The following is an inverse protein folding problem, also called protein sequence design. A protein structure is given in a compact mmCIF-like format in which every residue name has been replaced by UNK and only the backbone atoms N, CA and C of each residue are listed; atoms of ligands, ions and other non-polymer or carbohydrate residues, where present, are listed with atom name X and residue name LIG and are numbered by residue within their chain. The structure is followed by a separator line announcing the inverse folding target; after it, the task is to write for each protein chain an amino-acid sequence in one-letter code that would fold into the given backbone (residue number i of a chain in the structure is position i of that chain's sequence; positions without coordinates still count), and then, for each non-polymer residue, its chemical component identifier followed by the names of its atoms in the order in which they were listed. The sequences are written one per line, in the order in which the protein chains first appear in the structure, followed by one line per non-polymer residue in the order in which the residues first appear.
data_IF_413656351346
#
_entry.id   IF_413656351346
#
_cell.length_a   1.000
_cell.length_b   1.000
_cell.length_c   1.000
_cell.angle_alpha   90.00
_cell.angle_beta   90.00
_cell.angle_gamma   90.00
#
_symmetry.space_group_name_H-M   'P 1'
#
loop_
_entity.id
_entity.type
_entity.pdbx_description
1 polymer ?
#
# COMPACT_ATOMS: atom_id res chain seq x y z
N UNK A 1 -4.30 -20.56 4.72
CA UNK A 1 -2.89 -19.56 4.66
C UNK A 1 -3.36 -17.94 5.25
N UNK A 2 -2.40 -17.68 6.32
CA UNK A 2 -2.53 -16.09 7.30
C UNK A 2 -1.87 -15.44 6.35
N UNK A 3 -2.51 -14.55 7.06
CA UNK A 3 -2.06 -12.50 6.03
C UNK A 3 -0.54 -12.75 6.32
N UNK A 4 0.31 -13.42 7.99
CA UNK A 4 1.46 -13.53 8.21
C UNK A 4 2.39 -13.95 7.31
N UNK A 5 2.34 -14.80 6.31
CA UNK A 5 2.97 -15.44 5.60
C UNK A 5 3.21 -14.49 4.42
N UNK A 6 2.50 -13.77 4.39
CA UNK A 6 2.59 -12.67 3.03
C UNK A 6 3.85 -11.27 3.38
N UNK A 7 4.94 -11.70 2.15
CA UNK A 7 5.95 -10.62 2.17
C UNK A 7 5.77 -9.49 2.12
N UNK A 8 5.98 -8.47 2.64
CA UNK A 8 5.43 -6.94 2.44
C UNK A 8 6.75 -6.06 2.27
N UNK A 9 7.10 -4.81 1.46
CA UNK A 9 8.10 -3.83 1.29
C UNK A 9 7.12 -3.00 1.63
N UNK A 10 7.83 -2.06 1.88
CA UNK A 10 7.42 -0.08 2.12
C UNK A 10 8.35 0.87 1.69
N UNK A 11 8.27 1.63 1.01
CA UNK A 11 9.20 2.60 0.41
C UNK A 11 9.07 4.06 1.53
N UNK A 12 9.48 3.27 2.76
CA UNK A 12 9.06 4.76 3.87
C UNK A 12 10.78 4.46 4.56
N UNK A 13 11.21 5.63 5.19
CA UNK A 13 12.30 5.61 6.36
C UNK A 13 11.57 5.64 7.46
N UNK A 14 10.55 6.08 7.47
CA UNK A 14 10.08 6.86 8.77
C UNK A 14 8.26 6.38 9.08
N UNK A 15 8.00 6.06 9.75
CA UNK A 15 6.69 5.79 10.71
C UNK A 15 6.16 6.81 11.43
N UNK A 16 4.80 7.00 11.83
CA UNK A 16 3.85 7.63 12.95
C UNK A 16 3.94 7.07 14.07
N UNK A 17 4.24 7.01 14.70
CA UNK A 17 4.05 6.20 16.37
C UNK A 17 2.95 6.82 17.03
N UNK A 18 2.35 5.88 17.48
CA UNK A 18 1.06 6.77 18.16
C UNK A 18 1.03 6.34 19.83
N UNK A 19 0.29 7.37 20.54
CA UNK A 19 -0.16 7.47 21.97
C UNK A 19 -0.78 6.07 22.76
N UNK A 20 -1.06 5.65 23.99
CA UNK A 20 -1.33 4.37 24.26
C UNK A 20 -2.91 4.21 23.74
N UNK A 21 -3.69 5.29 23.37
CA UNK A 21 -5.13 5.33 22.85
C UNK A 21 -4.98 5.16 21.46
N UNK A 22 -3.83 4.66 21.04
CA UNK A 22 -3.41 4.58 19.03
C UNK A 22 -3.63 6.06 18.53
N UNK A 23 -3.41 6.95 19.44
CA UNK A 23 -3.59 8.42 18.67
C UNK A 23 -2.22 8.59 18.20
N UNK A 24 -1.80 9.12 17.22
CA UNK A 24 -1.09 9.69 15.95
C UNK A 24 -0.05 10.83 16.96
N UNK A 25 1.36 10.83 17.39
CA UNK A 25 2.06 11.45 17.95
C UNK A 25 2.41 12.89 17.15
N UNK A 26 2.54 13.23 16.18
CA UNK A 26 2.95 14.31 15.16
C UNK A 26 4.29 14.20 15.11
N UNK A 27 4.79 12.92 15.24
CA UNK A 27 6.20 12.98 14.51
C UNK A 27 6.86 11.78 13.67
N UNK A 28 7.46 11.72 13.13
CA UNK A 28 8.05 10.74 12.06
C UNK A 28 9.42 10.27 13.26
N UNK A 29 8.75 8.75 13.15
CA UNK A 29 10.10 7.83 13.97
C UNK A 29 11.20 7.16 13.08
N UNK A 30 12.12 6.99 12.68
CA UNK A 30 12.99 6.39 12.15
C UNK A 30 13.24 4.77 11.95
N UNK A 31 12.52 3.92 10.68
CA UNK A 31 12.63 2.62 11.46
C UNK A 31 13.45 1.89 11.20
N UNK A 32 15.03 2.24 11.08
CA UNK A 32 15.90 1.85 11.35
C UNK A 32 16.29 1.05 12.65
N UNK A 33 16.73 -0.53 12.81
CA UNK A 33 16.70 -1.33 13.87
C UNK A 33 15.54 -1.47 14.47
N UNK A 34 14.01 -1.05 13.91
CA UNK A 34 12.64 -1.47 14.80
C UNK A 34 12.17 -2.42 14.03
N UNK A 35 10.98 -3.18 14.67
CA UNK A 35 10.30 -3.71 13.98
C UNK A 35 9.27 -3.31 12.44
N UNK A 36 9.25 -2.31 12.05
CA UNK A 36 8.73 -1.60 11.41
C UNK A 36 9.66 -1.42 10.33
N UNK A 37 11.13 -2.09 9.77
CA UNK A 37 11.63 -1.69 8.99
C UNK A 37 11.18 -2.43 7.55
N UNK A 38 10.74 -2.22 6.78
CA UNK A 38 9.94 -2.99 5.48
C UNK A 38 10.56 -2.13 4.47
N UNK A 39 11.76 -1.65 4.59
CA UNK A 39 12.39 -1.12 3.13
C UNK A 39 12.79 -2.64 2.78
N UNK A 40 13.19 -3.52 3.05
CA UNK A 40 13.22 -4.77 2.37
C UNK A 40 11.84 -5.75 2.74
N UNK A 41 11.58 -6.69 1.65
CA UNK A 41 10.80 -7.35 1.38
C UNK A 41 10.95 -8.44 2.95
N UNK A 42 10.03 -8.48 3.40
CA UNK A 42 9.89 -8.77 5.17
C UNK A 42 8.36 -9.91 5.38
N UNK A 43 8.48 -10.65 5.62
CA UNK A 43 7.18 -11.56 6.23
C UNK A 43 6.45 -10.76 7.22
N UNK A 44 5.35 -10.48 7.01
CA UNK A 44 4.38 -10.11 8.01
C UNK A 44 4.51 -10.37 9.32
N UNK A 45 4.88 -11.88 9.38
CA UNK A 45 4.67 -12.42 10.85
C UNK A 45 5.76 -12.50 11.33
N UNK A 46 7.16 -11.88 10.67
CA UNK A 46 8.40 -12.41 11.16
C UNK A 46 8.41 -11.56 12.51
N UNK A 47 8.23 -9.49 12.31
CA UNK A 47 8.49 -9.12 13.92
C UNK A 47 7.01 -9.15 14.31
N UNK A 48 6.25 -9.24 13.90
CA UNK A 48 4.37 -8.24 14.64
C UNK A 48 4.50 -8.88 15.80
N UNK A 49 5.16 -9.50 16.63
CA UNK A 49 4.86 -9.88 18.13
C UNK A 49 6.64 -9.44 18.99
N UNK A 50 7.41 -8.45 18.38
CA UNK A 50 8.56 -7.66 18.93
C UNK A 50 8.26 -7.39 19.84
N UNK A 51 9.27 -7.43 21.38
CA UNK A 51 9.01 -6.77 22.05
C UNK A 51 9.17 -5.16 22.07
N UNK A 52 8.68 -4.83 21.31
CA UNK A 52 8.17 -2.91 21.45
C UNK A 52 7.08 -2.09 21.63
N UNK A 53 7.20 -1.46 22.20
CA UNK A 53 5.99 -0.67 22.80
C UNK A 53 4.52 -0.17 21.42
N UNK A 54 5.33 0.17 20.11
CA UNK A 54 4.18 0.74 19.37
C UNK A 54 3.84 -0.67 18.69
N UNK A 55 4.18 -1.86 18.57
CA UNK A 55 3.35 -3.32 18.38
C UNK A 55 2.54 -3.48 19.55
N UNK A 56 2.82 -3.31 21.00
CA UNK A 56 1.93 -4.11 21.66
C UNK A 56 1.09 -2.84 22.09
N UNK A 57 0.71 -1.38 21.61
CA UNK A 57 -0.26 -0.75 21.72
C UNK A 57 -0.97 -1.18 20.72
N UNK A 58 -0.67 -1.33 19.70
CA UNK A 58 -1.57 -1.65 18.07
C UNK A 58 -2.15 -3.49 18.14
N UNK A 59 -0.80 -4.46 19.25
CA UNK A 59 -1.54 -5.58 19.27
C UNK A 59 -0.99 -5.97 17.51
N UNK A 60 -0.14 -5.43 16.65
CA UNK A 60 0.18 -5.80 15.66
C UNK A 60 1.03 -4.19 14.88
N UNK A 61 0.92 -4.09 13.39
CA UNK A 61 1.05 -3.24 12.97
C UNK A 61 -0.25 -2.53 12.81
N UNK A 62 -0.43 -1.07 12.81
CA UNK A 62 -1.57 -0.28 12.94
C UNK A 62 -1.03 0.99 12.58
N UNK A 63 -0.27 1.55 11.97
CA UNK A 63 0.46 2.81 11.40
C UNK A 63 0.84 2.93 10.49
N UNK A 64 0.84 4.70 10.17
CA UNK A 64 0.68 5.18 9.13
C UNK A 64 2.43 5.51 8.12
N UNK A 65 2.56 5.12 7.04
CA UNK A 65 4.30 4.90 7.16
C UNK A 65 4.28 6.18 6.11
N UNK A 66 5.74 6.85 6.25
CA UNK A 66 5.53 8.38 5.71
C UNK A 66 6.72 8.05 4.43
N UNK A 67 5.71 8.36 3.48
CA UNK A 67 6.54 7.49 2.17
C UNK A 67 7.38 8.02 1.20
N UNK A 68 8.74 7.96 0.73
CA UNK A 68 9.87 8.02 0.43
C UNK A 68 9.34 9.12 -1.01
N UNK A 69 9.63 10.37 -0.73
CA UNK A 69 9.86 10.84 -2.05
C UNK A 69 10.82 10.85 -3.39
N UNK A 70 11.27 9.95 -4.21
CA UNK A 70 11.41 9.17 -5.36
C UNK A 70 11.87 10.25 -6.39
N UNK A 71 11.07 11.05 -6.40
CA UNK A 71 11.07 11.93 -7.58
C UNK A 71 10.64 13.27 -7.89
N UNK A 72 11.21 13.81 -6.40
CA UNK A 72 11.19 15.32 -6.64
C UNK A 72 9.47 15.82 -6.22
N UNK A 73 8.57 15.37 -5.43
CA UNK A 73 7.44 16.12 -4.86
C UNK A 73 7.54 16.10 -3.59
N UNK A 74 7.27 17.07 -3.09
CA UNK A 74 7.49 17.89 -1.47
C UNK A 74 6.49 16.87 -0.70
N UNK A 75 6.64 16.46 0.12
CA UNK A 75 6.42 16.05 1.71
C UNK A 75 5.00 16.82 1.70
N UNK A 76 4.13 16.96 1.40
CA UNK A 76 3.24 17.82 1.89
C UNK A 76 2.34 18.76 0.52
N UNK A 77 1.32 19.05 1.10
CA UNK A 77 1.07 19.99 -0.43
C UNK A 77 -0.92 19.26 -0.38
N UNK A 78 -2.03 20.02 -0.89
CA UNK A 78 -3.40 19.99 -1.07
C UNK A 78 -3.43 18.83 -2.07
N UNK A 79 -4.01 17.65 -1.53
CA UNK A 79 -4.35 16.79 -2.36
C UNK A 79 -3.29 16.05 -2.93
N UNK A 80 -2.91 15.06 -4.33
CA UNK A 80 -2.09 13.97 -4.26
C UNK A 80 -0.46 15.37 -4.74
N UNK A 81 0.71 14.77 -4.11
CA UNK A 81 1.74 15.46 -4.26
C UNK A 81 2.51 14.79 -4.81
N UNK A 82 2.73 13.53 -4.37
CA UNK A 82 3.88 12.62 -5.09
C UNK A 82 3.22 12.23 -6.70
N UNK A 83 4.15 12.11 -8.00
CA UNK A 83 4.25 11.76 -9.09
C UNK A 83 3.37 9.88 -8.90
N UNK A 84 2.17 9.83 -9.77
CA UNK A 84 2.37 7.73 -9.74
C UNK A 84 3.61 7.42 -10.39
N UNK A 85 4.35 7.85 -11.32
CA UNK A 85 5.37 7.14 -11.80
C UNK A 85 4.66 6.42 -12.93
N UNK A 86 3.57 6.39 -13.22
CA UNK A 86 3.30 5.50 -14.24
C UNK A 86 2.87 5.81 -15.24
N UNK A 87 2.94 5.62 -16.77
CA UNK A 87 2.77 6.37 -17.83
C UNK A 87 1.78 5.31 -18.80
N UNK A 88 1.04 5.89 -19.32
CA UNK A 88 0.39 4.85 -20.30
C UNK A 88 1.32 5.68 -21.77
N UNK A 89 1.92 3.96 -22.39
CA UNK A 89 2.29 4.09 -23.71
C UNK A 89 1.31 4.39 -24.80
N UNK A 90 2.29 4.60 -25.72
CA UNK A 90 1.63 4.32 -27.21
C UNK A 90 0.80 3.49 -27.85
N UNK A 91 1.14 2.20 -26.70
CA UNK A 91 0.29 0.78 -27.38
C UNK A 91 -0.61 0.46 -26.60
N UNK A 92 -1.12 1.64 -25.85
CA UNK A 92 -2.33 1.57 -24.38
C UNK A 92 -1.66 0.42 -23.44
N UNK A 93 -1.19 0.19 -22.89
CA UNK A 93 0.03 -0.38 -21.89
C UNK A 93 0.66 0.44 -21.37
N UNK A 94 0.16 0.59 -19.59
CA UNK A 94 0.60 1.51 -18.75
C UNK A 94 2.55 0.65 -18.31
N UNK A 95 3.34 1.82 -17.84
CA UNK A 95 4.59 1.14 -17.34
C UNK A 95 5.02 1.71 -16.33
N UNK A 96 5.78 1.00 -15.59
CA UNK A 96 6.23 1.38 -14.38
C UNK A 96 7.87 2.22 -14.82
N UNK A 97 7.29 3.34 -14.06
CA UNK A 97 8.78 4.76 -13.85
C UNK A 97 9.64 4.59 -12.77
N UNK A 98 9.07 4.17 -11.67
CA UNK A 98 9.80 3.89 -10.30
C UNK A 98 9.54 2.86 -9.74
N UNK A 99 9.71 2.72 -8.68
CA UNK A 99 9.35 1.49 -7.85
C UNK A 99 8.03 1.85 -6.77
N UNK A 100 7.49 0.60 -6.86
CA UNK A 100 6.34 0.63 -6.15
C UNK A 100 6.49 1.15 -4.60
N UNK A 101 5.38 2.24 -4.27
CA UNK A 101 5.51 2.78 -2.74
C UNK A 101 5.17 1.81 -1.30
N UNK A 102 3.95 0.59 -1.88
CA UNK A 102 4.00 -0.48 -1.36
C UNK A 102 3.70 -1.45 -1.85
N UNK A 103 4.62 -2.93 -1.93
CA UNK A 103 4.62 -4.13 -2.29
C UNK A 103 3.98 -5.16 -0.79
N UNK A 104 3.06 -5.94 -1.43
CA UNK A 104 2.62 -7.16 -0.79
C UNK A 104 2.83 -8.72 -2.02
N UNK A 105 3.22 -9.62 -1.66
CA UNK A 105 3.00 -11.32 -2.15
C UNK A 105 2.90 -12.06 -1.17
N UNK A 106 2.26 -12.77 -2.23
CA UNK A 106 2.07 -14.24 -1.63
C UNK A 106 3.15 -15.10 -2.16
N UNK A 107 3.89 -15.67 -1.79
CA UNK A 107 5.38 -16.79 -2.10
C UNK A 107 4.56 -18.35 -2.98
N UNK A 108 3.81 -18.09 -2.06
CA UNK A 108 2.47 -19.75 -2.40
C UNK A 108 1.98 -19.63 -3.42
N UNK A 109 1.29 -18.95 -3.68
CA UNK A 109 0.34 -18.50 -4.91
C UNK A 109 1.37 -18.10 -6.02
N UNK A 110 2.39 -16.63 -5.76
CA UNK A 110 3.11 -16.04 -6.70
C UNK A 110 2.53 -14.66 -7.02
N UNK A 111 1.34 -14.74 -6.38
CA UNK A 111 0.88 -13.50 -6.99
C UNK A 111 1.04 -12.42 -5.90
N UNK A 112 0.88 -11.00 -7.07
CA UNK A 112 1.46 -9.55 -5.79
C UNK A 112 0.71 -8.71 -5.96
N UNK A 113 0.59 -7.62 -5.08
CA UNK A 113 0.55 -6.67 -5.91
C UNK A 113 1.04 -5.61 -5.35
N UNK A 114 1.49 -4.48 -6.29
CA UNK A 114 2.14 -3.39 -6.10
C UNK A 114 1.32 -2.34 -5.98
N UNK A 115 1.43 -1.39 -4.81
CA UNK A 115 0.72 0.23 -4.68
C UNK A 115 1.49 1.35 -5.07
N UNK A 116 0.71 2.19 -6.02
CA UNK A 116 1.17 3.39 -6.45
C UNK A 116 0.21 4.29 -5.67
N UNK A 117 0.64 5.23 -5.59
CA UNK A 117 0.02 6.69 -4.52
C UNK A 117 0.82 8.25 -4.84
N UNK A 118 -0.51 8.95 -4.98
CA UNK A 118 -0.41 10.17 -5.04
C UNK A 118 -0.44 10.66 -3.42
N UNK A 119 -0.32 10.22 -2.33
CA UNK A 119 -0.71 10.52 -1.21
C UNK A 119 0.96 10.29 -0.52
N UNK A 120 0.98 11.20 0.60
CA UNK A 120 2.17 11.26 1.25
C UNK A 120 2.80 9.49 2.27
N UNK A 121 1.55 9.48 2.70
CA UNK A 121 1.59 8.31 3.05
C UNK A 121 0.85 6.58 3.03
N UNK A 122 1.44 5.58 3.39
CA UNK A 122 0.60 4.65 3.31
C UNK A 122 0.28 3.80 5.02
N UNK A 123 -0.91 3.64 5.33
CA UNK A 123 -1.50 3.21 6.70
C UNK A 123 -1.14 1.48 6.54
N UNK A 124 -0.22 0.85 7.34
CA UNK A 124 0.04 -0.55 7.15
C UNK A 124 -1.12 -0.89 8.41
N UNK A 125 -2.17 -1.65 8.26
CA UNK A 125 -2.79 -2.26 9.43
C UNK A 125 -2.99 -4.21 8.54
N UNK A 126 -2.19 -4.73 10.10
CA UNK A 126 -2.48 -6.00 9.93
C UNK A 126 -3.68 -6.61 10.69
N UNK A 127 -5.03 -6.19 10.65
CA UNK A 127 -6.03 -6.99 10.73
C UNK A 127 -6.22 -7.19 12.65
N UNK A 128 -5.46 -6.65 13.04
CA UNK A 128 -5.30 -6.94 14.54
C UNK A 128 -6.53 -7.33 15.65
N UNK A 129 -7.47 -6.70 15.80
CA UNK A 129 -9.24 -6.73 16.15
C UNK A 129 -9.89 -7.23 15.30
N UNK A 130 -9.94 -8.07 14.05
CA UNK A 130 -10.43 -9.09 13.30
C UNK A 130 -11.06 -10.52 14.23
N UNK A 131 -11.97 -10.78 13.64
CA UNK A 131 -12.43 -12.16 14.43
C UNK A 131 -13.75 -12.37 15.60
N UNK A 132 -13.72 -11.12 15.43
CA UNK A 132 -15.87 -11.06 16.23
C UNK A 132 -16.77 -10.44 15.15
N UNK A 133 -16.07 -10.81 13.31
CA UNK A 133 -17.28 -10.50 12.31
C UNK A 133 -17.92 -11.40 12.07
N UNK A 134 -19.00 -11.17 11.19
CA UNK A 134 -20.12 -11.71 10.49
C UNK A 134 -19.16 -13.10 9.57
N UNK A 135 -19.62 -13.55 9.53
CA UNK A 135 -18.74 -15.02 8.01
C UNK A 135 -18.94 -14.13 7.31
N UNK A 136 -17.21 -14.89 7.11
CA UNK A 136 -16.47 -14.05 5.42
C UNK A 136 -17.63 -14.60 4.41
N UNK A 137 -16.86 -14.28 3.09
CA UNK A 137 -16.89 -14.65 1.91
C UNK A 137 -16.73 -16.39 1.62
N UNK A 138 -17.34 -16.80 1.31
CA UNK A 138 -17.67 -18.20 0.61
C UNK A 138 -17.91 -19.18 2.37
N UNK A 139 -18.28 -18.52 3.44
CA UNK A 139 -18.73 -19.23 4.94
C UNK A 139 -17.82 -19.63 5.56
N UNK A 140 -16.40 -18.71 5.01
CA UNK A 140 -15.10 -18.47 6.30
C UNK A 140 -15.18 -17.52 7.43
N UNK A 141 -14.59 -18.12 8.16
CA UNK A 141 -14.95 -16.72 9.23
C UNK A 141 -13.09 -16.06 8.85
N UNK A 142 -14.22 -14.65 9.75
CA UNK A 142 -12.77 -13.84 9.81
C UNK A 142 -11.96 -14.06 10.97
N UNK A 143 -10.90 -14.68 11.01
CA UNK A 143 -10.61 -14.45 11.96
C UNK A 143 -9.43 -13.31 12.20
N UNK A 144 -8.97 -13.09 13.49
CA UNK A 144 -7.70 -12.51 13.81
C UNK A 144 -6.48 -12.21 13.09
N UNK A 145 -6.17 -11.65 12.27
CA UNK A 145 -5.04 -11.25 11.43
C UNK A 145 -5.53 -11.97 10.07
N UNK A 146 -6.59 -12.21 9.64
CA UNK A 146 -7.10 -12.91 8.20
C UNK A 146 -6.62 -11.72 7.18
N UNK A 147 -6.69 -10.40 7.17
CA UNK A 147 -6.02 -9.73 6.46
C UNK A 147 -5.41 -8.90 6.53
N UNK A 148 -4.94 -7.92 5.71
CA UNK A 148 -4.08 -6.66 5.75
C UNK A 148 -4.47 -5.15 5.13
N UNK A 149 -4.30 -4.26 5.36
CA UNK A 149 -4.79 -2.92 4.43
C UNK A 149 -3.38 -2.51 3.92
N UNK A 150 -3.31 -1.56 2.58
CA UNK A 150 -2.74 -0.44 2.53
C UNK A 150 -3.72 0.39 1.94
N UNK A 151 -3.57 1.47 3.13
CA UNK A 151 -4.30 2.70 2.72
C UNK A 151 -3.41 4.01 2.52
N UNK A 152 -4.21 3.87 1.24
CA UNK A 152 -3.23 5.28 0.76
C UNK A 152 -3.90 6.19 1.51
N UNK A 153 -2.90 7.85 2.04
CA UNK A 153 -3.21 8.84 2.69
C UNK A 153 -3.39 9.71 3.15
N UNK A 154 -3.16 11.20 3.29
CA UNK A 154 -2.34 11.81 4.44
C UNK A 154 -2.60 11.52 5.66
N UNK A 155 -1.74 11.88 6.49
CA UNK A 155 -1.21 11.54 7.91
C UNK A 155 -2.18 11.43 8.61
N UNK A 156 -2.22 10.51 9.41
CA UNK A 156 -3.14 10.30 10.51
C UNK A 156 -3.18 11.49 11.57
N UNK A 157 -4.09 12.11 12.06
CA UNK A 157 -4.48 13.22 13.12
C UNK A 157 -3.95 14.54 12.10
N UNK A 158 -3.70 14.82 10.78
CA UNK A 158 -3.03 15.68 10.51
C UNK A 158 -3.89 17.12 10.90
N UNK A 159 -5.26 17.10 11.23
CA UNK A 159 -5.84 18.10 11.49
C UNK A 159 -5.43 18.70 12.82
N UNK A 160 -4.96 17.63 13.84
CA UNK A 160 -4.42 17.98 15.10
C UNK A 160 -2.96 18.37 15.43
N UNK A 161 -2.16 18.17 14.16
CA UNK A 161 -0.84 17.81 14.12
C UNK A 161 -0.07 19.27 13.11
N UNK A 162 -0.19 20.60 13.59
CA UNK A 162 0.72 21.67 12.80
C UNK A 162 2.09 20.84 11.60
N UNK A 163 2.65 20.28 12.02
CA UNK A 163 3.44 19.88 11.71
C UNK A 163 3.65 18.58 10.37
N UNK A 164 2.08 17.72 10.50
CA UNK A 164 1.69 17.43 9.37
C UNK A 164 0.99 18.50 8.15
N UNK A 165 1.15 17.85 6.84
CA UNK A 165 0.84 18.83 5.93
C UNK A 165 -1.06 18.83 5.91
N UNK A 166 -1.74 20.02 6.31
CA UNK A 166 -2.68 20.30 6.16
C UNK A 166 -3.86 19.55 5.16
N UNK A 167 -5.03 19.03 5.65
CA UNK A 167 -6.09 18.30 4.98
C UNK A 167 -7.26 19.01 5.47
N UNK A 168 -7.46 20.08 4.92
CA UNK A 168 -8.37 21.51 5.13
C UNK A 168 -8.32 22.07 3.84
N UNK A 169 -10.10 21.62 3.64
CA UNK A 169 -10.25 21.79 1.58
C UNK A 169 -11.37 23.55 1.89
N UNK A 170 -11.01 24.78 1.54
CA UNK A 170 -11.24 25.57 1.54
C UNK A 170 -12.83 25.77 0.42
N UNK A 171 -13.78 26.64 0.41
CA UNK A 171 -14.98 26.92 -0.07
C UNK A 171 -14.32 26.95 -1.97
N UNK A 172 -14.67 26.09 -2.90
CA UNK A 172 -14.08 26.59 -4.15
C UNK A 172 -12.94 25.93 -4.73
N UNK A 173 -12.45 25.27 -3.48
CA UNK A 173 -10.87 24.60 -3.39
C UNK A 173 -11.05 22.88 -4.43
N UNK A 174 -10.33 22.21 -5.03
CA UNK A 174 -10.61 21.18 -5.34
C UNK A 174 -9.67 20.39 -4.68
N UNK A 175 -10.04 18.71 -4.46
CA UNK A 175 -9.16 17.34 -4.17
C UNK A 175 -9.07 16.77 -4.71
N UNK A 176 -8.04 16.18 -5.29
CA UNK A 176 -8.00 15.15 -5.96
C UNK A 176 -7.26 14.57 -5.59
N UNK A 177 -6.66 12.99 -5.56
CA UNK A 177 -5.91 12.17 -5.12
C UNK A 177 -6.19 11.18 -5.82
N UNK A 178 -5.04 10.08 -6.44
CA UNK A 178 -5.14 9.22 -7.06
C UNK A 178 -3.93 7.78 -6.10
N UNK A 179 -4.30 6.75 -6.70
CA UNK A 179 -3.86 5.12 -5.95
C UNK A 179 -4.32 4.21 -6.97
N UNK A 180 -3.03 3.66 -7.14
CA UNK A 180 -3.13 2.53 -8.51
C UNK A 180 -2.65 1.13 -7.75
N UNK A 181 -3.57 0.05 -8.05
CA UNK A 181 -2.85 -1.07 -7.04
C UNK A 181 -3.06 -2.07 -8.53
N UNK A 182 -1.84 -2.07 -9.03
CA UNK A 182 -1.21 -2.55 -9.80
C UNK A 182 -0.66 -4.21 -9.64
N UNK A 183 -1.34 -5.18 -10.22
CA UNK A 183 -1.37 -6.82 -10.22
C UNK A 183 -0.43 -7.32 -11.42
N UNK A 184 0.94 -7.88 -11.04
CA UNK A 184 2.31 -7.97 -11.92
C UNK A 184 1.65 -9.52 -12.49
N UNK A 185 1.55 -10.06 -13.37
CA UNK A 185 1.40 -11.31 -14.10
C UNK A 185 2.54 -12.12 -13.15
N UNK A 186 2.01 -13.33 -12.47
CA UNK A 186 2.88 -14.12 -11.74
C UNK A 186 4.06 -14.19 -12.56
N UNK A 187 5.19 -14.25 -12.46
CA UNK A 187 5.94 -14.52 -13.02
C UNK A 187 6.31 -16.35 -13.20
N UNK A 188 6.41 -17.09 -14.01
CA UNK A 188 6.66 -18.26 -14.33
C UNK A 188 7.93 -18.72 -13.01
N UNK A 189 7.63 -19.29 -11.97
CA UNK A 189 8.44 -20.20 -11.33
C UNK A 189 9.93 -19.72 -11.06
N UNK A 190 10.71 -19.34 -10.16
CA UNK A 190 12.08 -19.94 -9.60
C UNK A 190 13.04 -19.46 -10.04
N UNK A 191 13.32 -18.59 -10.54
CA UNK A 191 14.15 -17.81 -10.65
C UNK A 191 14.74 -16.19 -10.16
N UNK A 192 15.84 -16.36 -9.27
CA UNK A 192 16.34 -15.15 -9.01
C UNK A 192 15.82 -13.76 -9.84
N UNK A 193 15.81 -12.63 -9.30
CA UNK A 193 15.35 -10.99 -10.49
C UNK A 193 16.23 -11.12 -11.31
N UNK A 194 16.32 -11.60 -12.52
CA UNK A 194 16.61 -11.26 -14.11
C UNK A 194 16.12 -10.78 -14.93
N UNK A 195 15.89 -9.56 -15.01
CA UNK A 195 14.98 -9.04 -16.53
C UNK A 195 14.84 -10.26 -17.57
N UNK A 196 13.80 -10.27 -18.24
CA UNK A 196 13.61 -10.61 -19.25
C UNK A 196 12.20 -10.63 -20.06
N UNK A 197 12.40 -9.92 -21.04
CA UNK A 197 11.20 -8.83 -21.71
C UNK A 197 10.49 -10.34 -22.36
N UNK A 198 9.31 -11.14 -22.35
CA UNK A 198 8.87 -11.91 -22.79
C UNK A 198 7.99 -11.02 -24.05
N UNK A 199 8.36 -10.74 -25.05
CA UNK A 199 6.94 -10.46 -26.06
C UNK A 199 6.04 -11.78 -26.37
N UNK A 200 5.01 -11.78 -26.54
CA UNK A 200 3.95 -12.39 -26.86
C UNK A 200 3.36 -11.76 -28.11
N UNK A 201 4.07 -12.16 -29.14
CA UNK A 201 2.92 -11.79 -30.00
C UNK A 201 1.69 -12.76 -30.42
N UNK A 202 0.27 -12.32 -30.34
CA UNK A 202 -0.67 -13.55 -30.42
C UNK A 202 -1.66 -12.17 -30.54
N UNK A 203 -2.09 -12.27 -32.65
CA UNK A 203 -3.14 -11.65 -32.72
C UNK A 203 -4.50 -12.40 -32.09
N UNK A 204 -5.23 -11.97 -31.90
CA UNK A 204 -6.74 -12.23 -32.10
C UNK A 204 -7.56 -11.16 -32.32
N UNK A 205 -7.87 -10.76 -33.21
CA UNK A 205 -9.41 -9.98 -33.94
C UNK A 205 -10.82 -10.92 -33.20
N UNK A 206 -11.19 -9.82 -32.48
CA UNK A 206 -12.65 -10.50 -32.27
C UNK A 206 -13.46 -8.94 -32.53
N UNK A 207 -13.94 -8.76 -33.62
CA UNK A 207 -14.86 -7.47 -33.68
C UNK A 207 -15.85 -7.95 -32.90
N UNK A 208 -16.46 -6.18 -32.44
CA UNK A 208 -17.98 -6.18 -31.57
C UNK A 208 -18.55 -5.64 -32.79
N UNK A 209 -20.11 -6.42 -32.68
CA UNK A 209 -21.36 -5.96 -33.28
C UNK A 209 -21.66 -4.87 -32.38
N UNK A 210 -22.36 -3.44 -33.36
CA UNK A 210 -23.09 -2.54 -33.01
C UNK A 210 -24.42 -2.66 -32.23
N UNK A 211 -24.64 -1.68 -31.61
CA UNK A 211 -25.50 -1.45 -31.06
C UNK A 211 -25.88 -1.34 -29.28
N UNK A 212 -25.97 -0.37 -28.45
CA UNK A 212 -27.21 -0.78 -27.34
C UNK A 212 -28.48 0.01 -27.19
N UNK A 213 -29.51 -0.51 -27.19
CA UNK A 213 -30.62 0.34 -26.99
C UNK A 213 -30.92 1.09 -25.62
N UNK A 214 -31.20 2.01 -25.59
CA UNK A 214 -31.46 3.04 -25.03
C UNK A 214 -33.03 2.67 -24.23
N UNK A 215 -33.19 2.94 -23.11
CA UNK A 215 -34.04 3.13 -21.97
C UNK A 215 -34.12 4.04 -21.04
#
# INVERSE_FOLDING_TARGET
QTMRDHVVAIAADSFIPTDEFNIPLGEYRDVTGTPFDFRSPTKIGARIEADDDQLKIAAGYDHNYALRDTHGGARGGRGGTRHLGLELASDGRWTRKREADAIASDRTTGRSVEVYTEEPAVHFYSGNYLGNDPMGKGGVPIERRAGFCFEAQHFTNSPNQPAFPSVVLEPGERWETRTVFWFPKPSAAGGLLSSCCCRCSGQNFLSAPSGWPQT
#
